data_IF_604415563267
#
_entry.id   IF_604415563267
#
_cell.length_a   1.000
_cell.length_b   1.000
_cell.length_c   1.000
_cell.angle_alpha   90.00
_cell.angle_beta   90.00
_cell.angle_gamma   90.00
#
_symmetry.space_group_name_H-M   'P 1'
#
loop_
_entity.id
_entity.type
_entity.pdbx_description
1 polymer ?
#
# COMPACT_ATOMS: atom_id res chain seq x y z
N UNK A 1 7.15 -13.18 -22.69
CA UNK A 1 7.78 -12.21 -22.31
C UNK A 1 8.45 -12.53 -20.94
N UNK A 2 9.57 -10.97 -21.59
CA UNK A 2 10.41 -10.72 -19.84
C UNK A 2 10.37 -10.62 -18.74
N UNK A 3 11.02 -10.86 -17.67
CA UNK A 3 11.05 -10.94 -16.08
C UNK A 3 10.48 -9.36 -15.90
N UNK A 4 10.65 -8.45 -16.68
CA UNK A 4 10.60 -6.75 -16.30
C UNK A 4 9.22 -6.93 -16.47
N UNK A 5 8.79 -7.60 -17.85
CA UNK A 5 6.82 -7.14 -17.88
C UNK A 5 6.26 -8.19 -16.98
N UNK A 6 6.94 -9.22 -16.56
CA UNK A 6 6.21 -10.17 -15.39
C UNK A 6 6.30 -9.24 -14.24
N UNK A 7 7.09 -8.65 -14.08
CA UNK A 7 7.06 -7.60 -12.27
C UNK A 7 6.36 -6.47 -12.76
N UNK A 8 6.12 -5.57 -14.00
CA UNK A 8 5.46 -4.67 -14.00
C UNK A 8 3.95 -5.39 -14.09
N UNK A 9 3.13 -6.35 -14.36
CA UNK A 9 2.01 -6.91 -14.24
C UNK A 9 1.68 -7.07 -12.74
N UNK A 10 2.47 -8.45 -12.18
CA UNK A 10 2.69 -8.16 -10.60
C UNK A 10 2.64 -7.36 -9.87
N UNK A 11 3.32 -5.83 -10.36
CA UNK A 11 2.83 -4.79 -9.10
C UNK A 11 1.66 -4.21 -9.69
N UNK A 12 1.01 -4.22 -10.95
CA UNK A 12 -0.20 -3.20 -11.29
C UNK A 12 -1.52 -4.42 -10.69
N UNK A 13 -1.31 -5.68 -10.95
CA UNK A 13 -2.00 -6.57 -9.79
C UNK A 13 -2.11 -6.21 -8.25
N UNK A 14 -0.81 -5.49 -7.89
CA UNK A 14 -0.73 -5.45 -5.98
C UNK A 14 -1.54 -4.43 -6.58
N UNK A 15 -0.99 -2.90 -6.71
CA UNK A 15 -1.69 -1.95 -6.35
C UNK A 15 -2.53 -1.50 -7.59
N UNK A 16 -3.06 -2.56 -7.97
CA UNK A 16 -4.07 -2.16 -8.88
C UNK A 16 -4.55 -1.22 -10.37
N UNK A 17 -3.88 0.17 -9.85
CA UNK A 17 -3.09 0.71 -10.82
C UNK A 17 -2.17 1.41 -10.26
N UNK A 18 -1.26 1.93 -11.15
CA UNK A 18 -0.11 2.75 -11.55
C UNK A 18 0.46 3.85 -12.22
N UNK A 19 0.50 4.85 -11.85
CA UNK A 19 1.11 6.06 -13.00
C UNK A 19 2.17 5.49 -13.61
N UNK A 20 2.74 6.29 -15.13
CA UNK A 20 3.51 6.08 -15.63
C UNK A 20 4.94 5.88 -14.90
N UNK A 21 4.99 7.44 -13.87
CA UNK A 21 5.88 7.70 -13.05
C UNK A 21 5.85 6.65 -12.06
N UNK A 22 5.19 6.04 -11.63
CA UNK A 22 5.34 4.72 -10.40
C UNK A 22 6.28 3.81 -11.49
N UNK A 23 5.59 3.20 -12.41
CA UNK A 23 6.39 2.47 -13.41
C UNK A 23 7.57 2.41 -13.90
N UNK A 24 8.23 3.29 -13.43
CA UNK A 24 9.21 3.96 -14.13
C UNK A 24 9.76 4.11 -13.19
N UNK A 25 9.75 4.51 -11.58
CA UNK A 25 10.77 4.53 -10.58
C UNK A 25 10.90 3.12 -10.16
N UNK A 26 9.65 2.42 -10.29
CA UNK A 26 10.11 1.27 -9.80
C UNK A 26 10.44 -0.21 -10.43
N UNK A 27 10.58 0.11 -11.60
CA UNK A 27 11.29 -1.26 -12.93
C UNK A 27 12.71 -0.71 -13.47
N UNK A 28 12.52 1.00 -13.95
CA UNK A 28 13.18 1.55 -14.72
C UNK A 28 14.37 2.41 -14.27
N UNK A 29 14.05 2.62 -12.84
CA UNK A 29 15.17 3.72 -12.22
C UNK A 29 16.89 3.60 -12.60
N UNK A 30 17.09 2.70 -12.80
CA UNK A 30 18.51 2.54 -12.78
C UNK A 30 19.01 2.34 -14.76
N UNK A 31 18.21 3.07 -15.64
CA UNK A 31 18.11 3.16 -17.11
C UNK A 31 18.66 4.92 -16.97
N UNK A 32 19.12 4.55 -18.52
CA UNK A 32 19.44 6.37 -18.54
C UNK A 32 18.11 7.40 -18.72
N UNK A 33 16.96 6.62 -19.45
CA UNK A 33 15.69 6.97 -19.62
C UNK A 33 14.53 6.22 -19.47
N UNK A 34 14.66 6.38 -17.65
CA UNK A 34 13.49 5.53 -17.15
C UNK A 34 11.84 6.03 -17.73
N UNK A 35 11.66 6.90 -18.03
CA UNK A 35 10.63 6.83 -18.19
C UNK A 35 10.28 6.65 -20.31
N UNK A 36 11.11 6.89 -20.79
CA UNK A 36 11.28 6.09 -22.60
C UNK A 36 11.02 4.56 -22.65
N UNK A 37 12.12 3.90 -21.42
CA UNK A 37 11.80 2.54 -21.64
C UNK A 37 10.53 2.47 -21.07
N UNK A 38 9.77 2.83 -19.82
CA UNK A 38 8.89 2.78 -19.21
C UNK A 38 7.77 2.51 -20.29
N UNK A 39 7.46 3.87 -20.95
CA UNK A 39 6.41 4.22 -22.11
C UNK A 39 6.28 3.00 -23.34
N UNK A 40 7.92 2.76 -23.59
CA UNK A 40 8.11 1.37 -24.81
C UNK A 40 7.27 0.30 -24.73
N UNK A 41 7.91 0.17 -23.18
CA UNK A 41 7.20 -1.70 -22.46
C UNK A 41 5.39 -1.39 -22.44
N UNK A 42 5.42 -0.19 -21.89
CA UNK A 42 3.26 0.24 -21.38
C UNK A 42 2.78 0.03 -22.99
N UNK A 43 3.37 0.75 -23.68
CA UNK A 43 3.09 0.16 -25.15
C UNK A 43 2.52 -0.87 -26.02
N UNK A 44 3.51 -1.80 -25.46
CA UNK A 44 3.95 -2.88 -25.93
C UNK A 44 2.79 -4.20 -25.41
N UNK A 45 2.32 -3.45 -23.87
CA UNK A 45 1.80 -4.70 -23.00
C UNK A 45 0.49 -3.99 -23.31
N UNK A 46 0.22 -2.85 -23.60
CA UNK A 46 -1.28 -2.17 -24.04
C UNK A 46 -1.54 -3.15 -25.36
N UNK A 47 -0.72 -3.19 -26.27
CA UNK A 47 -0.55 -3.54 -28.07
C UNK A 47 -1.46 -4.96 -27.69
N UNK A 48 -0.94 -5.96 -27.10
CA UNK A 48 -0.78 -7.59 -26.39
C UNK A 48 -2.06 -7.72 -25.53
N UNK A 49 -2.56 -6.13 -25.25
CA UNK A 49 -4.02 -6.71 -24.75
C UNK A 49 -4.04 -6.97 -22.84
N UNK A 50 -2.93 -6.50 -22.48
CA UNK A 50 -2.49 -7.32 -20.86
C UNK A 50 -2.40 -6.17 -20.07
N UNK A 51 -2.87 -4.89 -20.53
CA UNK A 51 -3.08 -3.73 -19.65
C UNK A 51 -3.61 -2.79 -20.72
N UNK A 52 -4.76 -1.94 -19.26
CA UNK A 52 -6.03 -0.72 -19.92
C UNK A 52 -5.11 0.68 -19.64
N UNK A 53 -5.14 1.17 -20.36
CA UNK A 53 -4.85 2.66 -20.27
C UNK A 53 -5.69 4.11 -19.54
N UNK A 54 -5.94 4.54 -18.66
CA UNK A 54 -6.72 5.69 -18.55
C UNK A 54 -5.80 7.32 -19.14
N UNK A 55 -6.45 7.88 -20.30
CA UNK A 55 -5.81 8.91 -20.65
C UNK A 55 -6.85 9.92 -19.35
N UNK A 56 -7.63 10.04 -19.39
CA UNK A 56 -8.76 11.00 -18.77
C UNK A 56 -8.15 12.12 -17.97
N UNK A 57 -6.55 12.06 -17.57
CA UNK A 57 -6.00 12.94 -16.92
C UNK A 57 -4.61 13.10 -17.13
N UNK A 58 -3.99 14.44 -16.74
CA UNK A 58 -2.72 14.65 -17.31
C UNK A 58 -1.73 13.38 -17.19
N UNK A 59 -1.54 12.69 -16.31
CA UNK A 59 -0.89 11.61 -16.07
C UNK A 59 -1.70 10.18 -16.47
N UNK A 60 -0.87 9.30 -17.46
CA UNK A 60 -1.72 7.95 -17.83
C UNK A 60 -1.79 7.14 -16.43
N UNK A 61 -2.77 6.73 -16.04
CA UNK A 61 -2.75 5.40 -15.51
C UNK A 61 -3.09 4.56 -16.25
N UNK A 62 -2.43 3.28 -15.14
CA UNK A 62 -2.12 2.12 -16.43
C UNK A 62 -3.14 0.67 -15.00
N UNK A 63 -4.32 0.12 -15.52
CA UNK A 63 -4.79 -1.03 -14.64
C UNK A 63 -4.20 -2.48 -15.33
N UNK A 64 -4.31 -3.51 -14.62
CA UNK A 64 -4.47 -4.44 -15.29
C UNK A 64 -5.51 -5.09 -15.96
N UNK A 65 -5.34 -5.92 -16.92
CA UNK A 65 -6.67 -5.74 -18.07
C UNK A 65 -7.66 -6.54 -17.63
N UNK A 66 -7.80 -7.71 -17.09
CA UNK A 66 -8.83 -8.42 -16.03
C UNK A 66 -9.54 -7.84 -14.88
N UNK A 67 -8.42 -6.97 -14.50
CA UNK A 67 -9.62 -6.34 -13.43
C UNK A 67 -10.16 -4.62 -13.82
N UNK A 68 -11.36 -4.18 -14.27
CA UNK A 68 -12.17 -3.50 -13.71
C UNK A 68 -12.39 -2.95 -12.50
N UNK A 69 -11.53 -2.19 -11.73
CA UNK A 69 -11.41 -1.01 -11.28
C UNK A 69 -12.70 0.20 -12.02
N UNK A 70 -13.91 0.13 -11.67
CA UNK A 70 -14.62 1.35 -11.95
C UNK A 70 -13.77 2.44 -12.08
N UNK A 71 -12.89 3.47 -13.22
CA UNK A 71 -12.60 4.14 -12.88
C UNK A 71 -12.76 5.70 -12.20
N UNK A 72 -14.12 4.97 -10.88
CA UNK A 72 -13.77 6.27 -10.54
C UNK A 72 -12.53 6.84 -9.56
N UNK A 73 -12.29 8.31 -9.93
CA UNK A 73 -11.28 8.70 -9.58
C UNK A 73 -11.09 8.57 -7.88
N UNK A 74 -11.93 8.58 -7.30
CA UNK A 74 -11.54 8.46 -5.76
C UNK A 74 -11.00 7.44 -5.04
N UNK A 75 -11.19 5.86 -5.83
CA UNK A 75 -10.58 4.81 -5.62
C UNK A 75 -9.28 4.78 -6.18
N UNK A 76 -9.13 5.29 -7.70
CA UNK A 76 -7.73 4.76 -8.41
C UNK A 76 -6.74 5.57 -7.78
N UNK A 77 -7.11 7.13 -7.01
CA UNK A 77 -6.32 8.17 -6.50
C UNK A 77 -5.27 7.67 -5.03
N UNK A 78 -6.58 6.94 -4.44
CA UNK A 78 -6.17 6.16 -2.99
C UNK A 78 -4.74 4.62 -3.41
N UNK A 79 -5.09 3.89 -4.38
CA UNK A 79 -3.94 2.88 -4.63
C UNK A 79 -3.10 3.70 -5.60
N UNK A 80 -3.15 5.03 -5.91
CA UNK A 80 -1.78 5.46 -6.49
C UNK A 80 -1.30 6.38 -5.25
N UNK A 81 -2.01 6.29 -4.01
CA UNK A 81 -1.29 6.76 -2.87
C UNK A 81 -0.38 5.82 -2.42
N UNK A 82 -1.04 4.50 -1.95
CA UNK A 82 -0.56 3.46 -1.81
C UNK A 82 0.72 3.14 -2.41
N UNK A 83 0.84 2.88 -3.29
CA UNK A 83 1.95 3.23 -4.62
C UNK A 83 3.09 4.38 -4.23
N UNK A 84 2.65 5.32 -3.90
CA UNK A 84 3.71 6.63 -3.16
C UNK A 84 4.24 6.15 -2.01
N UNK A 85 2.95 5.66 -0.67
CA UNK A 85 4.14 5.32 0.17
C UNK A 85 4.88 4.03 -0.13
N UNK A 86 4.74 3.02 -0.68
CA UNK A 86 5.59 2.11 -1.27
C UNK A 86 7.09 2.49 -1.70
N UNK A 87 7.01 3.54 -2.16
CA UNK A 87 8.18 3.98 -3.14
C UNK A 87 8.77 5.02 -2.18
N UNK A 88 8.29 5.63 -1.38
CA UNK A 88 8.96 6.49 -0.17
C UNK A 88 9.57 4.74 0.84
N UNK A 89 9.03 4.10 0.91
CA UNK A 89 9.35 2.67 2.14
C UNK A 89 11.06 2.42 1.27
N UNK A 90 10.60 1.59 0.06
CA UNK A 90 11.97 1.25 -1.07
C UNK A 90 13.40 2.66 -1.39
N UNK A 91 12.82 3.82 -0.54
CA UNK A 91 13.69 4.67 -0.96
C UNK A 91 15.09 4.75 0.52
N UNK A 92 14.33 4.13 1.37
CA UNK A 92 15.15 3.70 2.82
C UNK A 92 15.09 2.29 2.95
N UNK A 93 14.42 1.31 2.89
CA UNK A 93 14.62 0.08 2.91
C UNK A 93 13.28 -0.70 1.90
N UNK A 94 13.65 -1.62 1.19
CA UNK A 94 12.49 -2.41 0.42
C UNK A 94 11.81 -3.41 1.88
N UNK A 95 10.30 -2.80 1.76
CA UNK A 95 9.84 -4.01 2.83
C UNK A 95 9.88 -5.43 2.46
N UNK A 96 9.83 -6.40 3.40
CA UNK A 96 10.24 -7.93 3.46
C UNK A 96 8.84 -8.75 2.77
N UNK A 97 7.80 -7.83 3.14
CA UNK A 97 6.08 -8.53 2.89
C UNK A 97 5.62 -6.95 2.56
N UNK A 98 4.85 -6.80 1.56
CA UNK A 98 3.62 -5.66 1.37
C UNK A 98 2.98 -6.56 0.59
N UNK A 99 1.22 -6.19 1.25
CA UNK A 99 0.27 -6.61 0.75
C UNK A 99 -0.84 -5.50 0.82
N UNK A 100 -1.24 -4.85 -0.57
CA UNK A 100 -2.37 -4.65 -0.63
C UNK A 100 -3.81 -4.78 -0.30
N UNK A 101 -4.22 -3.71 0.58
CA UNK A 101 -5.91 -4.58 0.87
C UNK A 101 -5.75 -6.64 1.20
N UNK A 102 -4.50 -6.61 2.53
CA UNK A 102 -4.64 -8.05 3.00
C UNK A 102 -6.35 -8.48 3.46
N UNK A 103 -6.29 -9.55 3.44
CA UNK A 103 -7.90 -10.18 4.24
C UNK A 103 -7.39 -10.63 4.91
N UNK A 104 -8.43 -10.26 6.44
CA UNK A 104 -8.05 -10.82 7.56
C UNK A 104 -8.98 -12.06 7.71
N UNK A 105 -10.09 -11.93 7.28
CA UNK A 105 -10.97 -13.73 7.13
C UNK A 105 -12.41 -13.12 7.22
N UNK A 106 -12.93 -11.45 7.66
CA UNK A 106 -14.06 -11.61 7.22
C UNK A 106 -14.98 -10.32 7.48
N UNK A 107 -16.07 -10.22 7.77
CA UNK A 107 -17.07 -9.06 7.83
C UNK A 107 -16.89 -8.63 9.83
N UNK A 108 -16.66 -7.27 9.82
CA UNK A 108 -16.73 -6.62 10.90
C UNK A 108 -14.92 -6.85 11.49
N UNK A 109 -14.22 -7.61 11.16
CA UNK A 109 -12.57 -6.90 11.04
C UNK A 109 -11.83 -6.31 10.22
N UNK A 110 -10.70 -5.39 11.04
CA UNK A 110 -10.10 -4.25 10.11
C UNK A 110 -9.96 -4.90 8.69
N UNK A 111 -9.90 -3.86 8.18
CA UNK A 111 -9.70 -3.59 6.82
C UNK A 111 -8.50 -2.86 6.48
N UNK A 112 -6.93 -2.74 6.82
CA UNK A 112 -6.31 -2.08 6.33
C UNK A 112 -5.91 -2.04 5.14
N UNK A 113 -5.47 -0.62 4.61
CA UNK A 113 -5.42 -0.55 3.64
C UNK A 113 -4.08 -1.63 2.85
N UNK A 114 -2.81 -1.42 4.35
CA UNK A 114 -1.67 -2.39 4.15
C UNK A 114 -1.09 -3.36 4.91
N UNK A 115 -0.28 -3.91 5.03
CA UNK A 115 0.09 -4.98 6.07
C UNK A 115 1.39 -5.52 5.68
N UNK A 116 2.19 -5.04 6.04
CA UNK A 116 3.62 -4.99 5.87
C UNK A 116 4.61 -5.39 6.54
N UNK A 117 5.49 -5.58 6.21
CA UNK A 117 6.83 -6.40 7.49
C UNK A 117 7.95 -5.41 6.61
N UNK A 118 8.14 -4.74 7.38
CA UNK A 118 9.73 -3.38 7.04
C UNK A 118 10.14 -3.43 8.48
N UNK A 119 11.67 -2.90 8.54
CA UNK A 119 12.79 -2.87 9.83
C UNK A 119 12.36 -3.86 10.52
N UNK A 120 12.12 -5.22 10.23
CA UNK A 120 11.51 -6.32 11.24
C UNK A 120 10.38 -6.40 11.93
N UNK A 121 9.62 -5.47 11.44
CA UNK A 121 8.33 -5.48 12.30
C UNK A 121 6.97 -5.27 11.51
N UNK A 122 5.76 -6.12 11.87
CA UNK A 122 4.61 -5.95 11.73
C UNK A 122 4.13 -4.94 11.09
N UNK A 123 3.62 -4.34 10.30
CA UNK A 123 2.64 -2.98 10.10
C UNK A 123 1.61 -3.40 9.68
N UNK A 124 -0.01 -2.75 10.07
CA UNK A 124 -0.85 -2.44 9.39
C UNK A 124 -0.73 -0.65 9.13
N UNK A 125 -0.95 -0.19 7.81
CA UNK A 125 -1.25 0.91 7.68
C UNK A 125 -2.28 1.22 7.07
N UNK A 126 -2.76 2.35 7.37
CA UNK A 126 -4.22 3.44 6.81
C UNK A 126 -3.69 4.82 6.61
N UNK A 127 -3.76 4.53 4.62
CA UNK A 127 -3.25 5.69 4.18
C UNK A 127 -4.91 6.63 4.11
N UNK A 128 -4.81 7.51 4.81
CA UNK A 128 -5.96 8.92 5.01
C UNK A 128 -5.83 9.66 3.57
N UNK A 129 -6.61 10.00 2.78
CA UNK A 129 -6.13 11.27 1.65
C UNK A 129 -7.62 12.22 2.34
N UNK A 130 -8.22 12.29 3.02
CA UNK A 130 -9.57 13.31 3.12
C UNK A 130 -9.31 13.06 5.14
N UNK A 131 -9.96 14.13 5.44
CA UNK A 131 -9.72 14.47 7.19
C UNK A 131 -11.45 13.59 7.15
N UNK A 132 -11.26 11.90 7.55
CA UNK A 132 -12.39 11.64 8.38
C UNK A 132 -12.67 12.35 10.43
N UNK A 133 -13.72 12.02 10.50
CA UNK A 133 -14.43 12.90 11.63
C UNK A 133 -13.75 12.12 12.97
N UNK A 134 -13.44 12.17 14.05
CA UNK A 134 -12.40 11.42 15.29
C UNK A 134 -14.27 10.28 15.29
N UNK A 135 -15.43 10.27 15.28
CA UNK A 135 -15.86 9.27 15.21
C UNK A 135 -15.92 8.28 14.75
N UNK A 136 -15.54 8.52 13.09
CA UNK A 136 -15.34 7.56 11.82
C UNK A 136 -14.31 6.92 12.52
N UNK A 137 -12.94 7.88 12.65
CA UNK A 137 -11.94 6.91 13.24
C UNK A 137 -12.06 6.22 14.02
N UNK A 138 -12.91 6.41 15.43
CA UNK A 138 -12.68 5.56 16.57
C UNK A 138 -13.31 4.13 16.11
N UNK A 139 -14.00 4.18 15.61
CA UNK A 139 -15.34 3.14 14.85
C UNK A 139 -13.72 2.17 14.11
N UNK A 140 -13.03 2.54 13.37
CA UNK A 140 -12.02 1.77 12.48
C UNK A 140 -11.12 1.50 13.98
N UNK A 141 -10.45 2.36 14.80
CA UNK A 141 -9.67 1.23 16.02
C UNK A 141 -10.30 0.54 16.67
N UNK A 142 -11.76 0.82 16.88
CA UNK A 142 -12.49 -0.05 17.67
C UNK A 142 -12.28 -1.78 17.19
N UNK A 143 -12.63 -1.71 15.52
CA UNK A 143 -12.20 -2.68 14.88
C UNK A 143 -10.88 -3.53 15.05
N UNK A 144 -9.71 -2.88 15.27
CA UNK A 144 -8.60 -2.94 15.63
C UNK A 144 -8.59 -3.92 17.15
N UNK A 145 -9.32 -3.29 18.06
CA UNK A 145 -9.02 -3.39 18.89
C UNK A 145 -9.92 -4.57 19.39
N UNK A 146 -10.97 -4.72 18.84
CA UNK A 146 -11.97 -6.04 19.19
C UNK A 146 -11.09 -7.25 18.36
N UNK A 147 -10.23 -7.03 17.48
CA UNK A 147 -9.43 -7.66 16.49
C UNK A 147 -8.31 -8.38 17.40
N UNK A 148 -7.37 -7.23 17.71
CA UNK A 148 -6.57 -7.59 19.32
C UNK A 148 -7.42 -8.39 20.63
N UNK A 149 -8.19 -7.67 21.00
CA UNK A 149 -8.59 -8.96 22.09
C UNK A 149 -8.90 -10.32 21.64
N UNK A 150 -9.81 -10.55 20.10
CA UNK A 150 -9.65 -11.71 19.29
C UNK A 150 -8.38 -12.74 19.63
N UNK A 151 -7.57 -12.17 19.34
CA UNK A 151 -6.40 -13.14 19.33
C UNK A 151 -6.07 -14.14 17.68
N UNK A 152 -7.20 -13.97 17.34
CA UNK A 152 -7.28 -14.43 15.91
C UNK A 152 -5.89 -14.05 14.96
N UNK A 153 -5.13 -13.04 15.23
CA UNK A 153 -4.17 -12.67 14.58
C UNK A 153 -3.11 -13.20 15.40
N UNK A 154 -2.90 -13.79 16.14
CA UNK A 154 -1.99 -14.61 16.20
C UNK A 154 -2.02 -16.19 15.72
N UNK A 155 -2.38 -16.20 14.53
CA UNK A 155 -2.38 -17.82 13.71
C UNK A 155 -2.06 -17.31 12.66
N UNK A 156 -1.55 -16.23 12.39
CA UNK A 156 -1.46 -15.64 10.83
C UNK A 156 0.00 -16.06 10.71
N UNK A 157 -0.01 -16.51 9.07
CA UNK A 157 1.30 -17.12 8.88
C UNK A 157 2.68 -16.70 8.85
N UNK A 158 2.28 -15.01 8.71
CA UNK A 158 3.57 -14.23 9.16
C UNK A 158 4.48 -14.14 10.44
N UNK A 159 3.92 -14.87 11.66
CA UNK A 159 3.77 -14.88 12.82
C UNK A 159 5.48 -15.51 13.14
N UNK A 160 6.06 -14.21 14.15
CA UNK A 160 7.55 -15.35 14.29
C UNK A 160 7.20 -16.27 15.27
N UNK A 161 7.91 -17.36 15.21
CA UNK A 161 8.20 -18.52 16.48
C UNK A 161 7.99 -18.40 17.82
N UNK A 162 9.11 -16.99 17.84
CA UNK A 162 9.63 -16.94 19.08
C UNK A 162 8.57 -16.63 20.46
N UNK A 163 7.85 -15.76 19.38
CA UNK A 163 7.12 -14.48 20.09
C UNK A 163 5.62 -14.06 19.29
N UNK A 164 4.56 -14.01 19.49
CA UNK A 164 3.78 -13.24 19.04
C UNK A 164 3.57 -11.63 19.28
N UNK A 165 3.41 -11.39 17.75
CA UNK A 165 3.18 -9.64 17.70
C UNK A 165 2.48 -9.12 17.14
N UNK A 166 1.54 -8.38 17.79
CA UNK A 166 0.46 -7.99 16.34
C UNK A 166 1.23 -6.59 16.35
N UNK A 167 0.51 -6.17 15.08
CA UNK A 167 0.99 -5.17 13.60
C UNK A 167 1.06 -3.83 14.67
N UNK A 168 2.23 -2.82 14.29
CA UNK A 168 1.72 -1.79 15.23
C UNK A 168 1.21 -1.09 13.75
N UNK A 169 0.03 -0.26 14.19
CA UNK A 169 -1.28 0.56 13.40
C UNK A 169 -0.19 1.67 12.99
N UNK A 170 -0.12 2.00 12.09
CA UNK A 170 0.65 3.56 11.29
C UNK A 170 -0.66 4.18 10.10
N UNK A 171 -0.75 5.18 11.01
CA UNK A 171 -2.20 6.01 9.82
C UNK A 171 -1.05 7.13 9.42
N UNK A 172 -1.11 7.07 8.09
CA UNK A 172 -0.72 7.99 6.94
C UNK A 172 -1.34 9.21 6.57
N UNK A 173 -1.00 10.48 6.17
CA UNK A 173 -1.70 11.53 5.65
C UNK A 173 -2.07 12.36 6.42
N UNK A 174 -3.47 12.78 5.87
CA UNK A 174 -4.63 13.38 6.76
C UNK A 174 -4.98 13.98 7.67
N UNK A 175 -5.11 14.78 9.19
CA UNK A 175 -5.61 14.31 10.10
C UNK A 175 -4.50 14.24 11.24
N UNK A 176 -4.89 14.44 12.54
CA UNK A 176 -3.97 14.37 13.79
C UNK A 176 -5.59 13.64 14.50
N UNK A 177 -5.44 12.38 15.16
CA UNK A 177 -6.68 11.70 16.00
C UNK A 177 -6.12 11.81 17.22
N UNK A 178 -6.70 11.61 17.90
CA UNK A 178 -6.74 11.10 19.55
C UNK A 178 -6.78 9.47 19.48
N UNK A 179 -5.67 8.88 19.77
CA UNK A 179 -5.23 7.49 19.53
C UNK A 179 -5.25 6.77 20.66
N UNK A 180 -5.05 7.29 22.17
CA UNK A 180 -4.60 7.06 23.38
C UNK A 180 -5.46 6.36 24.01
N UNK A 181 -5.18 4.97 24.88
CA UNK A 181 -5.82 3.97 25.56
C UNK A 181 -6.34 3.01 24.68
N UNK A 182 -5.02 2.92 23.84
CA UNK A 182 -5.54 1.27 22.89
C UNK A 182 -4.35 0.56 23.26
N UNK A 183 -5.00 -1.16 23.13
CA UNK A 183 -4.06 -2.08 23.91
C UNK A 183 -2.83 -2.41 22.89
N UNK A 184 -3.01 -1.76 21.42
CA UNK A 184 -1.68 -2.07 20.45
C UNK A 184 -1.15 -0.33 20.03
N UNK A 185 0.18 -0.38 19.49
CA UNK A 185 1.11 0.72 19.57
C UNK A 185 0.31 1.09 17.85
N UNK A 186 0.47 2.73 18.02
CA UNK A 186 -0.62 3.26 16.86
C UNK A 186 0.62 4.67 16.65
N UNK A 187 0.57 4.83 15.51
CA UNK A 187 1.86 5.64 15.18
C UNK A 187 0.99 7.04 13.77
N UNK A 188 0.94 7.94 14.01
CA UNK A 188 0.76 9.17 13.17
C UNK A 188 1.57 9.80 12.47
N UNK A 189 2.12 9.49 11.36
CA UNK A 189 3.04 10.27 11.23
C UNK A 189 3.65 10.08 9.07
N UNK A 190 4.20 10.92 8.74
CA UNK A 190 4.81 10.69 7.62
C UNK A 190 6.23 9.72 7.22
N UNK A 191 6.41 8.66 6.52
CA UNK A 191 7.89 7.94 6.06
C UNK A 191 8.74 8.73 6.46
N UNK A 192 9.16 9.79 5.77
CA UNK A 192 10.20 10.43 6.39
C UNK A 192 10.47 11.03 8.27
N UNK A 193 9.10 11.37 9.07
CA UNK A 193 8.53 11.24 10.02
C UNK A 193 9.60 9.67 11.06
N UNK A 194 8.73 8.81 10.30
CA UNK A 194 8.87 7.74 10.81
C UNK A 194 10.58 7.23 10.53
N UNK A 195 10.78 7.02 9.46
CA UNK A 195 12.34 7.30 9.85
C UNK A 195 13.26 7.39 10.39
N UNK A 196 13.16 8.98 11.05
CA UNK A 196 14.04 10.17 12.01
C UNK A 196 13.40 9.22 13.29
N UNK A 197 12.25 8.66 13.38
CA UNK A 197 12.20 7.81 14.84
C UNK A 197 12.95 6.69 14.97
N UNK A 198 12.89 5.96 14.17
CA UNK A 198 13.48 4.31 13.95
C UNK A 198 14.98 4.50 14.10
N UNK A 199 15.80 5.90 13.75
CA UNK A 199 17.24 6.21 13.81
C UNK A 199 17.62 6.15 14.99
N UNK A 200 16.36 6.95 15.84
CA UNK A 200 17.10 7.17 17.08
C UNK A 200 16.59 5.89 18.54
#
# INVERSE_FOLDING_TARGET
MIDRDKAILADLERFRCLSRDDIAELHFSRTKHPVTHANMVLKRLRRDGLVKCSTDRRKYIYFPAERTIKTDSQKANHFLAIAEFYRQLRRVEQPRLFQVEPKLGGKGLPEPDIFMIWKGVPWYVEIQRTHFTQKVMNEKLKRYEAYYVGGEWEKESWQPAAKKLFPYLWIVGVGRYKVDGRPYRIFQSTVEEMVKRIRT
#
